data_IF_570949117643
#
_entry.id   IF_570949117643
#
_cell.length_a   1.000
_cell.length_b   1.000
_cell.length_c   1.000
_cell.angle_alpha   90.00
_cell.angle_beta   90.00
_cell.angle_gamma   90.00
#
_symmetry.space_group_name_H-M   'P 1'
#
loop_
_entity.id
_entity.type
_entity.pdbx_description
1 polymer ?
#
# COMPACT_ATOMS: atom_id res chain seq x y z
N UNK A 1 -5.56 12.64 11.56
CA UNK A 1 -4.86 11.76 10.80
C UNK A 1 -5.80 12.18 9.22
N UNK A 2 -6.83 12.45 9.29
CA UNK A 2 -8.17 12.46 8.45
C UNK A 2 -8.70 11.24 7.92
N UNK A 3 -8.36 10.22 8.79
CA UNK A 3 -9.38 8.87 8.70
C UNK A 3 -10.38 8.96 8.61
N UNK A 4 -10.83 7.26 7.90
CA UNK A 4 -12.14 7.01 7.38
C UNK A 4 -12.13 5.66 7.63
N UNK A 5 -13.42 4.82 7.81
CA UNK A 5 -13.51 3.78 7.60
C UNK A 5 -12.80 2.64 6.01
N UNK A 6 -12.46 1.91 6.53
CA UNK A 6 -12.16 0.87 5.52
C UNK A 6 -12.89 -0.48 5.63
N UNK A 7 -13.88 -0.36 4.75
CA UNK A 7 -14.56 -2.36 5.38
C UNK A 7 -14.02 -3.02 3.98
N UNK A 8 -13.23 -2.69 2.75
CA UNK A 8 -12.99 -3.64 1.79
C UNK A 8 -12.58 -2.81 0.76
N UNK A 9 -12.48 -3.56 -0.24
CA UNK A 9 -12.18 -3.41 -1.51
C UNK A 9 -13.09 -3.26 -3.02
N UNK A 10 -13.60 -1.95 -3.70
CA UNK A 10 -14.31 -2.64 -4.74
C UNK A 10 -13.54 -2.52 -5.76
N UNK A 11 -13.79 -3.91 -6.38
CA UNK A 11 -13.28 -4.03 -7.67
C UNK A 11 -13.80 -3.53 -9.31
N UNK A 12 -13.68 -3.06 -10.22
CA UNK A 12 -14.40 -2.06 -10.97
C UNK A 12 -14.18 -3.29 -12.22
N UNK A 13 -14.47 -3.59 -13.67
CA UNK A 13 -14.07 -3.44 -14.55
C UNK A 13 -12.91 -5.04 -14.57
N UNK A 14 -12.81 -5.97 -14.07
CA UNK A 14 -11.83 -6.75 -13.90
C UNK A 14 -12.12 -7.66 -14.68
N UNK A 15 -13.43 -8.08 -15.00
CA UNK A 15 -13.43 -9.11 -16.03
C UNK A 15 -14.92 -8.60 -16.57
N UNK A 16 -15.05 -9.15 -18.02
CA UNK A 16 -16.32 -8.55 -18.93
C UNK A 16 -17.13 -9.55 -18.67
N UNK A 17 -16.87 -10.60 -18.29
CA UNK A 17 -18.12 -11.57 -17.75
C UNK A 17 -18.37 -11.35 -16.71
N UNK A 18 -18.36 -10.93 -15.60
CA UNK A 18 -18.67 -10.64 -13.88
C UNK A 18 -18.67 -9.80 -13.91
N UNK A 19 -19.80 -9.25 -12.69
CA UNK A 19 -20.17 -7.67 -12.09
C UNK A 19 -19.04 -7.03 -11.32
N UNK A 20 -18.62 -5.70 -10.93
CA UNK A 20 -17.89 -5.50 -9.97
C UNK A 20 -18.43 -6.33 -9.08
N UNK A 21 -16.97 -6.75 -8.21
CA UNK A 21 -17.37 -7.36 -6.78
C UNK A 21 -17.02 -6.58 -5.64
N UNK A 22 -17.38 -6.85 -4.67
CA UNK A 22 -16.89 -6.31 -3.33
C UNK A 22 -16.57 -7.06 -2.76
N UNK A 23 -15.02 -6.99 -2.06
CA UNK A 23 -13.98 -8.06 -1.34
C UNK A 23 -14.38 -7.30 0.07
N UNK A 24 -15.29 -7.62 1.03
CA UNK A 24 -15.20 -7.04 2.24
C UNK A 24 -13.95 -7.72 3.49
N UNK A 25 -13.58 -6.70 4.36
CA UNK A 25 -12.86 -7.26 5.53
C UNK A 25 -13.31 -7.94 5.92
N UNK A 26 -12.98 -9.31 6.63
CA UNK A 26 -13.37 -10.29 7.02
C UNK A 26 -13.01 -10.40 8.39
N UNK A 27 -13.70 -10.40 9.49
CA UNK A 27 -13.34 -10.74 10.90
C UNK A 27 -12.39 -11.90 10.86
N UNK A 28 -11.56 -11.65 11.81
CA UNK A 28 -10.88 -12.69 12.07
C UNK A 28 -11.31 -14.00 12.82
N UNK A 29 -11.79 -15.06 11.93
CA UNK A 29 -11.98 -16.04 12.68
C UNK A 29 -10.87 -17.26 13.00
N UNK A 30 -11.21 -18.12 13.58
CA UNK A 30 -9.95 -18.92 14.81
C UNK A 30 -8.60 -19.47 14.01
N UNK A 31 -7.91 -19.26 13.90
CA UNK A 31 -7.12 -19.79 13.02
C UNK A 31 -7.49 -21.38 12.38
N UNK A 32 -7.89 -21.83 12.78
CA UNK A 32 -8.12 -23.17 12.32
C UNK A 32 -9.43 -23.23 10.84
N UNK A 33 -10.15 -22.30 11.46
CA UNK A 33 -11.14 -22.05 10.18
C UNK A 33 -11.15 -21.18 9.41
N UNK A 34 -9.64 -20.29 9.57
CA UNK A 34 -9.54 -19.20 8.36
C UNK A 34 -9.16 -20.12 7.22
N UNK A 35 -8.36 -21.27 6.95
CA UNK A 35 -8.22 -21.93 5.83
C UNK A 35 -9.32 -22.85 5.52
N UNK A 36 -10.24 -22.88 6.08
CA UNK A 36 -11.65 -24.43 5.84
C UNK A 36 -12.28 -23.34 5.02
N UNK A 37 -12.12 -21.72 5.75
CA UNK A 37 -13.33 -21.00 5.17
C UNK A 37 -12.61 -20.43 4.03
N UNK A 38 -11.32 -19.92 3.86
CA UNK A 38 -10.77 -19.38 2.58
C UNK A 38 -10.93 -20.08 1.38
N UNK A 39 -10.84 -21.35 1.54
CA UNK A 39 -10.50 -22.54 0.64
C UNK A 39 -12.33 -23.11 -0.20
N UNK A 40 -13.15 -22.64 1.61
CA UNK A 40 -14.47 -23.00 1.02
C UNK A 40 -15.86 -22.01 0.36
N UNK A 41 -15.25 -21.02 0.49
CA UNK A 41 -15.22 -19.53 -0.12
C UNK A 41 -14.79 -19.29 -1.07
N UNK A 42 -13.31 -19.47 -1.52
CA UNK A 42 -13.11 -19.26 -2.75
C UNK A 42 -13.48 -20.48 -3.81
N UNK A 43 -14.16 -21.43 -3.47
CA UNK A 43 -14.78 -22.66 -4.29
C UNK A 43 -15.90 -22.36 -4.62
N UNK A 44 -16.77 -21.70 -3.22
CA UNK A 44 -17.75 -20.98 -3.80
C UNK A 44 -18.43 -19.92 -4.60
N UNK A 45 -17.13 -18.70 -4.72
CA UNK A 45 -16.95 -17.76 -5.63
C UNK A 45 -16.79 -18.42 -7.29
N UNK A 46 -16.08 -19.07 -7.31
CA UNK A 46 -15.49 -20.15 -8.51
C UNK A 46 -16.65 -21.25 -8.98
N UNK A 47 -17.74 -21.32 -8.41
CA UNK A 47 -18.80 -21.90 -8.57
C UNK A 47 -19.80 -21.39 -8.94
N UNK A 48 -19.64 -19.80 -9.33
CA UNK A 48 -21.18 -18.98 -8.75
C UNK A 48 -22.05 -18.99 -7.28
N UNK A 49 -22.10 -19.40 -7.11
CA UNK A 49 -22.76 -19.84 -5.63
C UNK A 49 -22.51 -18.78 -4.73
N UNK A 50 -21.18 -18.12 -4.34
CA UNK A 50 -21.52 -17.02 -3.47
C UNK A 50 -21.70 -16.06 -3.89
N UNK A 51 -22.94 -15.24 -2.98
CA UNK A 51 -23.18 -13.55 -3.43
C UNK A 51 -22.50 -13.38 -2.75
N UNK A 52 -21.88 -11.86 -2.80
CA UNK A 52 -20.66 -11.27 -2.04
C UNK A 52 -21.53 -10.94 -0.52
N UNK A 53 -22.77 -11.13 -0.10
CA UNK A 53 -23.65 -10.81 0.81
C UNK A 53 -23.24 -11.60 2.22
N UNK A 54 -22.63 -12.64 2.00
CA UNK A 54 -22.32 -13.46 3.25
C UNK A 54 -21.47 -12.79 4.46
N UNK A 55 -20.63 -12.33 3.76
CA UNK A 55 -19.85 -11.54 4.77
C UNK A 55 -19.76 -9.86 4.84
N UNK A 56 -20.09 -9.66 3.52
CA UNK A 56 -20.32 -7.90 3.70
C UNK A 56 -21.92 -7.68 4.06
N UNK A 57 -21.75 -6.99 5.08
CA UNK A 57 -22.60 -6.36 5.83
C UNK A 57 -24.29 -5.82 4.61
N UNK A 58 -25.29 -6.07 4.47
CA UNK A 58 -25.77 -5.14 3.30
C UNK A 58 -25.86 -3.47 3.07
N UNK A 59 -25.03 -2.80 4.49
CA UNK A 59 -25.38 -1.91 4.67
C UNK A 59 -24.32 -1.16 3.56
N UNK A 60 -22.27 -1.92 4.21
CA UNK A 60 -21.90 -2.20 2.72
C UNK A 60 -22.06 -1.93 1.46
N UNK A 61 -23.01 -2.08 0.69
CA UNK A 61 -23.35 -1.89 -0.38
C UNK A 61 -23.86 -0.28 -0.73
N UNK A 62 -24.65 0.09 0.51
CA UNK A 62 -24.86 1.05 0.37
C UNK A 62 -24.60 2.24 1.15
N UNK A 63 -22.50 2.31 0.83
CA UNK A 63 -22.01 2.75 1.55
C UNK A 63 -22.10 3.63 3.01
N UNK A 64 -22.74 2.37 3.73
CA UNK A 64 -22.90 2.92 5.13
C UNK A 64 -22.20 2.46 6.15
N UNK A 65 -21.98 3.24 7.22
CA UNK A 65 -21.50 2.30 8.08
C UNK A 65 -22.04 0.99 9.22
N UNK A 66 -22.03 -0.44 8.98
CA UNK A 66 -22.84 -0.72 10.11
C UNK A 66 -22.49 -0.52 11.33
N UNK A 67 -23.58 -0.58 12.22
CA UNK A 67 -23.80 -0.31 13.53
C UNK A 67 -22.92 -1.33 13.92
N UNK A 68 -21.68 -1.04 14.94
CA UNK A 68 -20.79 -2.00 15.81
C UNK A 68 -20.99 -2.82 16.71
N UNK A 69 -21.48 -4.32 15.92
CA UNK A 69 -21.45 -4.67 17.16
C UNK A 69 -20.10 -5.67 16.86
N UNK A 70 -19.48 -4.96 18.18
CA UNK A 70 -18.10 -4.95 17.83
C UNK A 70 -16.95 -6.35 18.41
N UNK A 71 -18.06 -8.09 17.94
CA UNK A 71 -17.16 -9.06 18.30
C UNK A 71 -16.90 -9.77 16.64
N UNK A 72 -17.15 -8.77 15.69
CA UNK A 72 -17.22 -10.02 14.06
C UNK A 72 -16.62 -8.92 13.27
N UNK A 73 -16.45 -7.73 13.61
CA UNK A 73 -15.84 -7.36 12.25
C UNK A 73 -14.46 -6.22 12.54
N UNK A 74 -13.47 -6.54 11.34
CA UNK A 74 -12.10 -6.20 11.75
C UNK A 74 -12.18 -4.68 10.96
N UNK A 75 -11.80 -3.49 12.41
CA UNK A 75 -12.01 -2.02 11.64
C UNK A 75 -10.59 -1.70 11.18
N UNK A 76 -10.58 -1.60 9.76
CA UNK A 76 -9.33 -1.18 8.94
C UNK A 76 -9.65 0.21 8.86
N UNK A 77 -8.64 1.22 8.30
CA UNK A 77 -8.74 2.76 8.16
C UNK A 77 -7.99 3.20 7.03
N UNK A 78 -8.69 3.83 6.00
CA UNK A 78 -7.97 4.83 5.66
C UNK A 78 -7.47 6.41 6.32
N UNK A 79 -6.17 6.23 6.06
CA UNK A 79 -5.55 7.80 6.79
C UNK A 79 -4.91 8.30 5.58
N UNK A 80 -4.20 9.72 5.52
CA UNK A 80 -3.54 10.47 5.42
C UNK A 80 -2.25 10.21 6.00
N UNK A 81 -0.85 9.40 5.17
CA UNK A 81 0.40 9.42 6.23
C UNK A 81 1.19 9.92 6.18
N UNK A 82 1.02 11.34 5.88
CA UNK A 82 1.25 12.19 6.32
C UNK A 82 1.23 12.84 7.43
N UNK A 83 -0.03 12.89 7.63
CA UNK A 83 -0.72 13.39 9.06
C UNK A 83 -0.70 12.25 10.00
N UNK A 84 -0.24 11.10 9.44
CA UNK A 84 -0.04 10.04 10.53
C UNK A 84 1.44 10.04 11.08
N UNK A 85 2.02 10.34 9.76
CA UNK A 85 3.40 10.39 10.48
C UNK A 85 3.87 11.72 11.01
N UNK A 86 3.45 12.51 11.37
CA UNK A 86 3.40 14.02 12.13
C UNK A 86 2.74 13.43 13.53
N UNK A 87 1.99 12.58 13.41
CA UNK A 87 1.54 12.07 14.89
C UNK A 87 2.54 11.50 15.80
N UNK A 88 2.83 9.99 14.65
CA UNK A 88 4.32 9.40 15.34
C UNK A 88 5.47 9.83 15.96
N UNK A 89 6.06 10.91 15.29
CA UNK A 89 7.36 11.53 15.12
C UNK A 89 6.89 12.28 16.69
N UNK A 90 5.46 12.96 17.02
CA UNK A 90 5.55 13.03 18.03
C UNK A 90 5.04 12.78 19.43
N UNK A 91 4.52 11.68 19.34
CA UNK A 91 4.78 10.66 19.51
C UNK A 91 6.13 9.83 20.30
N UNK A 92 6.68 9.95 19.15
CA UNK A 92 8.42 9.28 19.51
C UNK A 92 9.25 10.67 20.17
N UNK A 93 9.00 11.53 19.71
CA UNK A 93 9.69 12.66 20.80
C UNK A 93 9.51 12.85 22.35
N UNK A 94 8.32 12.11 22.62
CA UNK A 94 7.69 12.04 23.84
C UNK A 94 8.11 10.64 24.54
N UNK A 95 9.00 9.84 24.09
CA UNK A 95 9.44 8.25 24.23
C UNK A 95 10.83 8.61 24.16
N UNK A 96 11.49 9.91 24.00
CA UNK A 96 13.35 10.29 23.77
C UNK A 96 13.95 9.41 23.01
N UNK A 97 13.18 9.50 21.45
CA UNK A 97 13.49 8.78 20.32
C UNK A 97 14.08 9.80 19.63
N UNK A 98 15.35 9.90 19.53
CA UNK A 98 16.79 11.04 18.66
C UNK A 98 16.00 10.69 17.35
N UNK A 99 15.91 12.10 16.67
CA UNK A 99 15.38 12.18 15.15
C UNK A 99 16.83 12.99 14.75
N UNK A 100 17.75 12.15 13.83
CA UNK A 100 18.45 13.10 12.67
C UNK A 100 18.26 13.01 11.73
N UNK A 101 18.00 14.16 11.17
CA UNK A 101 17.50 14.72 9.35
C UNK A 101 18.49 14.42 8.89
N UNK A 102 19.33 14.10 7.87
CA UNK A 102 20.09 13.99 6.61
C UNK A 102 19.90 13.07 5.61
N UNK A 103 20.35 13.19 4.53
CA UNK A 103 20.56 12.10 3.72
C UNK A 103 22.01 10.70 4.08
N UNK A 104 21.69 10.08 3.61
CA UNK A 104 22.58 8.59 4.01
C UNK A 104 23.77 8.98 2.56
N UNK A 105 25.11 9.10 2.67
CA UNK A 105 25.89 9.09 1.77
C UNK A 105 26.87 7.95 2.08
N UNK A 106 27.31 7.39 2.93
CA UNK A 106 28.06 6.11 2.85
C UNK A 106 27.09 5.09 4.34
N UNK A 107 27.34 3.89 4.18
CA UNK A 107 27.37 2.91 4.63
C UNK A 107 29.20 2.08 5.16
N UNK A 108 29.33 1.96 6.26
CA UNK A 108 30.51 0.88 6.14
C UNK A 108 29.87 -0.15 7.02
N UNK A 109 30.54 -1.23 6.63
CA UNK A 109 29.83 -2.88 6.56
C UNK A 109 31.54 -3.37 7.01
N UNK A 110 31.51 -4.58 7.42
CA UNK A 110 32.26 -5.47 7.83
C UNK A 110 32.01 -6.55 8.44
N UNK A 111 32.33 -7.73 7.43
CA UNK A 111 31.31 -8.98 7.61
C UNK A 111 29.99 -9.38 7.84
N UNK A 112 29.05 -8.38 6.97
CA UNK A 112 27.96 -8.06 6.84
C UNK A 112 27.19 -7.52 8.23
N UNK A 113 27.92 -7.07 8.94
CA UNK A 113 27.59 -6.01 9.82
C UNK A 113 27.87 -4.32 9.79
N UNK A 114 27.00 -4.01 10.00
CA UNK A 114 27.50 -2.41 9.79
C UNK A 114 27.78 -1.72 11.11
N UNK A 115 28.19 -1.32 10.97
CA UNK A 115 28.97 -0.08 12.18
C UNK A 115 28.84 1.30 11.94
N UNK A 116 28.68 2.15 11.04
CA UNK A 116 27.73 3.19 11.28
C UNK A 116 27.70 3.50 9.58
N UNK A 117 27.46 4.57 9.95
CA UNK A 117 26.11 5.38 9.02
C UNK A 117 26.89 6.75 8.63
N UNK A 118 27.00 7.18 7.41
CA UNK A 118 27.16 9.17 7.12
C UNK A 118 26.25 9.34 6.68
N UNK A 119 26.14 10.19 6.97
CA UNK A 119 25.34 11.73 6.54
C UNK A 119 26.41 12.71 5.28
N UNK A 120 25.58 12.86 4.34
CA UNK A 120 26.37 13.97 3.83
C UNK A 120 26.28 15.55 4.44
N UNK A 121 27.68 16.12 4.06
CA UNK A 121 27.67 17.27 5.07
C UNK A 121 28.20 17.23 6.24
N UNK A 122 28.17 15.76 7.07
CA UNK A 122 27.95 15.36 8.81
C UNK A 122 29.56 14.88 8.71
N UNK A 123 30.61 15.20 9.54
CA UNK A 123 31.82 14.98 9.65
C UNK A 123 31.55 13.33 10.87
N UNK A 124 30.50 13.92 11.49
CA UNK A 124 30.25 12.92 12.65
C UNK A 124 29.54 11.38 11.84
N UNK A 125 30.00 10.79 12.44
CA UNK A 125 29.16 9.15 12.01
C UNK A 125 27.92 8.53 12.78
N UNK A 126 27.25 8.12 12.62
CA UNK A 126 26.03 7.62 13.25
C UNK A 126 26.47 6.35 13.66
N UNK A 127 26.18 5.55 15.01
CA UNK A 127 26.58 4.35 15.42
C UNK A 127 25.55 3.76 16.08
N UNK A 128 25.44 2.35 15.69
CA UNK A 128 24.07 1.34 16.33
C UNK A 128 24.70 0.08 16.33
N UNK A 129 23.81 -0.57 17.51
CA UNK A 129 24.22 -2.44 17.49
C UNK A 129 23.10 -2.85 16.56
N UNK A 130 21.66 -2.41 16.57
CA UNK A 130 21.12 -2.65 15.26
C UNK A 130 20.48 -1.91 14.47
N UNK A 131 20.15 -1.95 13.24
CA UNK A 131 19.37 -1.17 12.08
C UNK A 131 18.47 -1.85 11.84
N UNK A 132 17.07 -0.81 11.43
CA UNK A 132 16.01 -1.17 10.33
C UNK A 132 16.09 -0.36 9.09
N UNK A 133 15.94 -0.74 8.45
CA UNK A 133 16.14 -0.08 7.07
C UNK A 133 14.85 -0.10 6.25
N UNK A 134 14.02 1.05 6.20
CA UNK A 134 12.93 1.77 6.44
C UNK A 134 12.92 2.33 5.24
N UNK A 135 13.95 2.66 4.11
CA UNK A 135 14.20 3.22 2.96
C UNK A 135 13.38 3.00 1.49
N UNK A 136 12.50 1.48 2.10
CA UNK A 136 12.03 1.09 0.91
C UNK A 136 12.64 0.82 -0.20
N UNK A 137 11.73 0.81 -1.34
CA UNK A 137 12.97 0.29 -3.19
C UNK A 137 13.84 0.65 -2.84
N UNK A 138 14.83 1.88 -1.99
CA UNK A 138 16.15 2.37 -2.03
C UNK A 138 16.91 0.93 -1.66
N UNK A 139 16.54 0.70 -0.17
CA UNK A 139 17.48 -0.71 0.68
C UNK A 139 18.37 0.06 0.62
N UNK A 140 18.47 1.29 1.37
CA UNK A 140 19.76 1.80 1.32
C UNK A 140 21.07 1.22 2.59
N UNK A 141 20.68 0.74 3.43
CA UNK A 141 21.33 -0.21 4.44
C UNK A 141 21.59 -1.80 3.85
N UNK A 142 19.92 -2.22 3.77
CA UNK A 142 20.24 -3.49 2.89
C UNK A 142 21.07 -3.99 2.14
N UNK A 143 20.94 -2.79 1.11
CA UNK A 143 22.02 -2.90 -0.19
C UNK A 143 23.56 -3.04 -0.15
N UNK A 144 24.18 -2.69 1.27
CA UNK A 144 25.35 -2.43 1.16
C UNK A 144 25.95 -3.96 1.93
N UNK A 145 25.44 -4.82 2.37
CA UNK A 145 25.17 -6.14 2.51
C UNK A 145 25.00 -7.48 1.42
N UNK A 146 26.63 -7.95 1.89
CA UNK A 146 27.18 -8.87 0.79
C UNK A 146 26.27 -10.49 0.37
N UNK A 147 25.03 -10.65 1.38
CA UNK A 147 24.29 -11.51 1.27
C UNK A 147 22.81 -11.18 0.76
N UNK A 148 23.03 -10.03 0.16
CA UNK A 148 21.83 -9.95 -0.83
C UNK A 148 21.17 -10.49 -1.98
N UNK A 149 20.07 -10.76 -1.82
CA UNK A 149 19.34 -11.46 -3.01
C UNK A 149 18.25 -11.57 -3.35
N UNK A 150 17.88 -10.33 -4.18
CA UNK A 150 16.63 -10.28 -4.73
C UNK A 150 15.85 -10.92 -5.78
N UNK A 151 14.84 -11.67 -5.30
CA UNK A 151 13.90 -12.12 -5.81
C UNK A 151 12.96 -12.00 -7.19
N UNK A 152 13.12 -11.17 -8.15
CA UNK A 152 12.46 -10.84 -8.74
C UNK A 152 10.63 -11.37 -9.57
N UNK A 153 9.60 -11.04 -9.44
CA UNK A 153 8.54 -11.26 -9.46
C UNK A 153 8.42 -11.07 -10.97
N UNK A 154 8.92 -10.12 -11.94
CA UNK A 154 8.64 -9.50 -13.02
C UNK A 154 8.30 -10.59 -14.32
N UNK A 155 8.43 -11.67 -13.94
CA UNK A 155 8.39 -12.52 -15.10
C UNK A 155 6.68 -13.01 -15.17
N UNK A 156 6.19 -12.88 -13.92
CA UNK A 156 4.76 -13.00 -13.40
C UNK A 156 3.79 -11.78 -13.58
N UNK A 157 4.45 -10.91 -12.34
CA UNK A 157 3.48 -9.63 -12.08
C UNK A 157 4.47 -8.45 -12.80
N UNK A 158 3.44 -8.33 -14.25
CA UNK A 158 3.92 -7.20 -15.40
C UNK A 158 4.20 -5.77 -14.44
N UNK A 159 2.95 -5.28 -13.36
CA UNK A 159 2.85 -3.85 -12.99
C UNK A 159 4.70 -3.59 -12.22
N UNK A 160 5.25 -2.52 -13.09
CA UNK A 160 6.32 -2.13 -12.54
C UNK A 160 6.76 -0.91 -12.61
N UNK A 161 5.82 0.03 -12.79
CA UNK A 161 5.79 1.51 -12.49
C UNK A 161 4.29 2.28 -11.97
N UNK A 162 4.17 3.30 -11.32
CA UNK A 162 2.82 3.98 -10.81
C UNK A 162 3.03 5.13 -10.81
N UNK A 163 1.89 5.78 -11.37
CA UNK A 163 1.92 7.02 -11.04
C UNK A 163 1.15 7.28 -9.64
N UNK A 164 0.92 8.45 -8.65
CA UNK A 164 0.90 8.61 -7.86
C UNK A 164 0.10 10.17 -7.17
N UNK A 165 -1.03 10.72 -6.74
CA UNK A 165 -1.55 12.21 -6.91
C UNK A 165 -2.71 12.08 -6.04
N UNK A 166 -2.93 12.77 -5.35
CA UNK A 166 -4.39 13.49 -4.23
C UNK A 166 -5.23 13.96 -5.25
N UNK A 167 -6.62 14.14 -5.20
CA UNK A 167 -7.45 14.67 -6.14
C UNK A 167 -8.48 15.65 -4.73
N UNK A 168 -9.01 16.63 -4.48
CA UNK A 168 -10.18 16.95 -3.89
C UNK A 168 -11.15 15.98 -3.68
N UNK A 169 -11.36 15.62 -2.05
CA UNK A 169 -12.88 14.53 -1.51
C UNK A 169 -14.38 15.34 -2.69
N UNK A 170 -14.86 14.04 -2.48
CA UNK A 170 -16.38 14.38 -3.13
C UNK A 170 -16.81 15.89 -2.60
N UNK A 171 -17.54 16.28 -3.41
CA UNK A 171 -18.33 17.57 -3.38
C UNK A 171 -20.24 17.26 -2.42
N UNK A 172 -19.96 15.46 -2.66
CA UNK A 172 -21.58 15.79 -2.90
C UNK A 172 -21.33 15.28 -0.45
N UNK A 173 -19.89 15.15 0.11
CA UNK A 173 -19.60 15.01 1.56
C UNK A 173 -19.62 13.68 1.51
N UNK A 174 -19.94 12.68 0.77
CA UNK A 174 -20.31 11.26 1.20
C UNK A 174 -18.44 10.95 0.99
N UNK A 175 -18.37 9.99 2.14
CA UNK A 175 -16.76 9.54 1.88
C UNK A 175 -16.88 7.77 2.16
N UNK A 176 -16.50 7.07 0.84
CA UNK A 176 -16.80 5.36 0.96
C UNK A 176 -16.00 4.93 1.95
N UNK A 177 -16.35 3.76 2.26
CA UNK A 177 -15.76 3.03 3.02
C UNK A 177 -15.09 1.86 2.45
N UNK A 178 -14.66 2.26 0.90
CA UNK A 178 -13.89 1.34 0.71
C UNK A 178 -12.71 2.14 -0.38
N UNK A 179 -12.02 0.92 -0.49
CA UNK A 179 -10.86 1.55 -1.29
C UNK A 179 -11.18 1.07 -2.77
N UNK A 180 -11.48 1.73 -3.96
CA UNK A 180 -11.85 1.39 -5.66
C UNK A 180 -10.59 1.02 -6.25
N UNK A 181 -10.47 -0.13 -7.06
CA UNK A 181 -9.65 -1.06 -7.65
C UNK A 181 -10.21 -1.27 -8.86
N UNK A 182 -9.50 -0.37 -10.14
CA UNK A 182 -10.21 -0.49 -11.08
C UNK A 182 -9.39 -0.60 -12.23
N UNK A 183 -9.85 -1.84 -13.13
CA UNK A 183 -8.81 -1.97 -14.34
C UNK A 183 -8.89 -1.39 -15.09
N UNK A 184 -7.39 -0.80 -15.82
CA UNK A 184 -7.81 -0.22 -16.38
C UNK A 184 -6.72 -1.08 -18.05
N UNK A 185 -6.36 -0.05 -18.70
CA UNK A 185 -5.88 -0.93 -20.09
C UNK A 185 -4.34 -1.71 -20.06
N UNK A 186 -3.63 -0.99 -19.47
CA UNK A 186 -1.98 -1.52 -18.96
C UNK A 186 -2.05 -2.19 -17.32
N UNK A 187 -3.28 -1.94 -16.73
CA UNK A 187 -2.73 -1.99 -15.39
C UNK A 187 -3.85 -2.07 -14.72
N UNK A 188 -3.80 -1.24 -13.04
CA UNK A 188 -5.38 -0.78 -12.30
C UNK A 188 -4.96 0.44 -11.57
N UNK A 189 -6.15 1.01 -11.11
CA UNK A 189 -6.12 2.17 -10.67
C UNK A 189 -6.89 2.23 -9.20
N UNK A 190 -6.12 2.83 -8.61
CA UNK A 190 -6.91 2.61 -7.25
C UNK A 190 -7.42 4.03 -6.58
N UNK A 191 -8.08 4.12 -5.45
CA UNK A 191 -8.82 5.56 -5.07
C UNK A 191 -9.20 4.90 -3.68
N UNK A 192 -8.52 5.86 -2.70
CA UNK A 192 -8.12 5.75 -1.19
C UNK A 192 -9.13 6.91 -1.01
N UNK A 193 -10.18 7.50 -0.19
CA UNK A 193 -11.24 8.28 -0.10
C UNK A 193 -10.63 8.69 1.95
N UNK A 194 -10.05 9.54 1.96
CA UNK A 194 -9.53 10.10 3.33
C UNK A 194 -10.60 11.70 3.35
N UNK A 195 -10.90 12.34 5.13
CA UNK A 195 -11.72 13.02 5.20
C UNK A 195 -11.47 14.33 4.17
N UNK A 196 -9.95 14.74 3.91
CA UNK A 196 -9.75 16.01 2.98
C UNK A 196 -9.42 15.70 1.83
N UNK A 197 -9.40 14.86 1.12
CA UNK A 197 -8.36 14.59 0.00
C UNK A 197 -8.81 12.78 -0.46
N UNK A 198 -8.73 12.50 -1.82
CA UNK A 198 -8.53 11.06 -2.13
C UNK A 198 -7.12 11.22 -2.79
N UNK A 199 -6.64 9.80 -2.36
CA UNK A 199 -5.60 9.16 -2.64
C UNK A 199 -6.01 8.51 -3.63
N UNK A 200 -4.85 8.88 -5.33
CA UNK A 200 -5.26 8.14 -6.48
C UNK A 200 -4.11 7.64 -7.26
N UNK A 201 -3.74 6.72 -7.64
CA UNK A 201 -2.96 6.34 -8.75
C UNK A 201 -3.02 5.04 -9.45
N UNK A 202 -2.44 4.77 -10.14
CA UNK A 202 -2.55 3.92 -11.41
C UNK A 202 -0.99 3.04 -11.17
N UNK A 203 -1.23 1.54 -11.23
CA UNK A 203 -0.30 0.56 -11.27
C UNK A 203 -0.24 0.26 -12.94
N UNK A 204 0.79 0.13 -13.38
CA UNK A 204 1.25 -0.28 -14.95
C UNK A 204 2.16 -0.83 -15.59
N UNK A 205 2.06 -1.60 -16.20
CA UNK A 205 3.66 -2.13 -17.23
C UNK A 205 3.89 -1.15 -17.89
N UNK A 206 5.63 -0.72 -17.76
CA UNK A 206 6.12 -0.12 -18.04
C UNK A 206 5.98 -0.45 -20.08
N UNK A 207 6.13 -1.79 -20.07
CA UNK A 207 6.35 -2.80 -21.44
C UNK A 207 5.18 -2.26 -22.43
N UNK A 208 4.01 -2.02 -21.78
CA UNK A 208 2.68 -1.75 -23.14
C UNK A 208 2.27 -0.40 -22.65
N UNK A 209 2.98 0.71 -21.60
CA UNK A 209 2.45 2.16 -21.50
C UNK A 209 3.30 2.70 -20.94
N UNK A 210 3.16 4.14 -21.50
CA UNK A 210 4.43 5.10 -20.87
C UNK A 210 4.16 5.75 -20.11
N UNK A 211 4.61 6.94 -19.43
CA UNK A 211 4.20 7.48 -17.80
C UNK A 211 3.23 8.24 -18.68
N UNK A 212 3.51 8.92 -19.87
CA UNK A 212 2.41 10.22 -20.84
C UNK A 212 1.18 9.24 -20.75
N UNK A 213 1.66 8.10 -21.21
CA UNK A 213 0.04 7.48 -21.65
C UNK A 213 -0.93 6.66 -20.24
N UNK A 214 0.00 6.93 -19.34
CA UNK A 214 -0.71 6.73 -17.71
C UNK A 214 -1.05 7.58 -17.20
N UNK A 215 -0.74 9.06 -17.36
CA UNK A 215 -1.03 10.29 -17.27
C UNK A 215 -2.59 10.57 -17.78
N UNK A 216 -2.51 10.44 -19.21
CA UNK A 216 -3.79 10.85 -20.21
C UNK A 216 -4.90 10.02 -19.56
N UNK A 217 -4.35 8.20 -19.34
CA UNK A 217 -5.41 7.65 -19.47
C UNK A 217 -6.08 7.81 -17.13
N UNK A 218 -5.33 8.33 -17.19
CA UNK A 218 -6.11 9.03 -15.84
C UNK A 218 -6.53 10.31 -15.43
N UNK A 219 -6.31 11.06 -16.61
CA UNK A 219 -6.73 12.32 -16.86
C UNK A 219 -8.21 12.05 -17.44
N UNK A 220 -8.71 11.32 -18.23
CA UNK A 220 -9.64 10.79 -19.05
C UNK A 220 -10.19 10.13 -17.79
N UNK A 221 -9.92 9.31 -17.09
CA UNK A 221 -10.92 8.42 -16.06
C UNK A 221 -11.74 9.36 -15.09
N UNK A 222 -11.33 10.73 -14.54
CA UNK A 222 -11.25 11.59 -13.57
C UNK A 222 -11.69 12.79 -13.97
N UNK A 223 -11.66 13.11 -15.65
CA UNK A 223 -11.89 14.45 -15.59
C UNK A 223 -11.46 15.36 -15.54
N UNK A 224 -9.81 15.29 -15.29
CA UNK A 224 -9.08 16.59 -14.46
C UNK A 224 -7.95 16.83 -15.51
N UNK A 225 -7.00 17.94 -15.11
CA UNK A 225 -5.86 17.68 -15.48
C UNK A 225 -4.61 17.54 -14.23
N UNK A 226 -3.81 16.45 -14.35
CA UNK A 226 -2.49 16.38 -13.83
C UNK A 226 -1.56 17.61 -13.75
N UNK A 227 -1.09 18.35 -12.88
CA UNK A 227 -0.23 19.33 -13.09
C UNK A 227 0.71 18.59 -11.90
N UNK A 228 0.79 17.96 -11.07
CA UNK A 228 1.41 17.58 -10.00
C UNK A 228 1.37 15.91 -9.92
N UNK A 229 2.28 14.94 -9.63
CA UNK A 229 2.25 13.41 -9.38
C UNK A 229 3.20 12.85 -8.90
N UNK A 230 3.76 11.78 -8.05
CA UNK A 230 4.95 11.34 -8.36
C UNK A 230 4.88 9.82 -8.75
N UNK A 231 6.09 9.89 -9.87
CA UNK A 231 5.96 8.90 -10.37
C UNK A 231 7.14 7.56 -9.73
N UNK A 232 7.04 6.59 -9.50
CA UNK A 232 7.51 5.27 -8.93
C UNK A 232 8.11 4.16 -10.73
N UNK A 233 9.13 3.60 -10.48
CA UNK A 233 9.89 2.83 -11.25
C UNK A 233 10.00 1.30 -9.87
N UNK A 234 9.13 0.07 -9.79
CA UNK A 234 9.99 -0.89 -9.23
C UNK A 234 9.95 -2.30 -9.69
N UNK A 235 10.81 -2.71 -9.15
CA UNK A 235 11.30 -4.74 -9.40
C UNK A 235 10.02 -5.14 -8.35
N UNK A 236 8.87 -5.87 -8.85
CA UNK A 236 8.37 -6.59 -7.94
C UNK A 236 8.53 -8.01 -7.37
N UNK A 237 9.13 -8.40 -6.03
CA UNK A 237 9.80 -8.68 -6.05
C UNK A 237 10.24 -9.28 -4.31
N UNK A 238 11.19 -9.92 -3.72
CA UNK A 238 11.74 -9.88 -2.42
C UNK A 238 12.90 -10.06 -2.47
N UNK A 239 13.24 -9.87 -0.92
CA UNK A 239 14.94 -10.34 -0.64
C UNK A 239 14.42 -11.88 0.00
N UNK A 240 15.53 -12.99 -0.34
CA UNK A 240 15.78 -14.33 -0.07
C UNK A 240 15.70 -13.77 1.67
N UNK A 241 16.79 -12.70 2.12
CA UNK A 241 17.03 -12.81 3.40
C UNK A 241 16.51 -11.56 3.47
N UNK A 242 15.25 -11.25 4.89
CA UNK A 242 15.42 -10.05 5.62
C UNK A 242 16.34 -9.55 6.88
N UNK A 243 17.14 -10.33 7.02
CA UNK A 243 17.96 -9.87 8.29
C UNK A 243 19.17 -10.18 7.92
N UNK A 244 20.50 -9.59 7.79
CA UNK A 244 21.50 -10.22 7.52
C UNK A 244 22.25 -9.23 8.26
N UNK A 245 23.31 -10.19 9.28
CA UNK A 245 24.22 -9.26 10.37
C UNK A 245 23.40 -8.67 11.52
N UNK A 246 23.29 -7.39 11.81
CA UNK A 246 22.50 -7.01 12.18
C UNK A 246 21.80 -5.60 11.91
N UNK A 247 21.08 -5.85 10.64
CA UNK A 247 20.17 -5.05 9.72
C UNK A 247 19.50 -6.10 9.32
N UNK A 248 17.96 -5.02 9.32
CA UNK A 248 16.66 -5.94 9.28
C UNK A 248 16.11 -4.77 7.79
#
# INVERSE_FOLDING_TARGET
>A
TGATHKKGIRFEGWNEHTPDYFHATTGICDPPMVFGFNAAYGKLISEGKLLTDHTSHPKLKENQIPSINAHQQVNQFHFDTHELNYFLRFKAEQKNITFIEGEVEDVRVSDDWIGSVGLVGQEERITGDFWIDASGFRQVLMSELSDKKWNSFSKYLLGDSAIAFPTPSDESGEIRTYTRARAMKNGWAWEIPTQFRRGNGYVYSSKFCSEEDAVSEMEELLDIRLSDYKHFRFDPGYLEKMWVGNCI
#
